data_IF_183359031751
#
_entry.id   IF_183359031751
#
_cell.length_a   1.000
_cell.length_b   1.000
_cell.length_c   1.000
_cell.angle_alpha   90.00
_cell.angle_beta   90.00
_cell.angle_gamma   90.00
#
_symmetry.space_group_name_H-M   'P 1'
#
loop_
_entity.id
_entity.type
_entity.pdbx_description
1 polymer ?
#
# COMPACT_ATOMS: atom_id res chain seq x y z
N UNK A 1 31.40 6.43 -69.30
CA UNK A 1 30.65 7.08 -68.17
C UNK A 1 30.11 5.96 -67.18
N UNK A 2 30.20 5.39 -66.13
CA UNK A 2 29.84 4.14 -64.84
C UNK A 2 30.70 5.01 -63.61
N UNK A 3 30.03 5.41 -62.89
CA UNK A 3 29.62 4.99 -61.52
C UNK A 3 30.41 3.93 -60.74
N UNK A 4 30.65 4.22 -59.46
CA UNK A 4 30.32 3.51 -58.19
C UNK A 4 31.69 4.03 -56.87
N UNK A 5 30.87 4.48 -56.16
CA UNK A 5 31.36 5.45 -54.50
C UNK A 5 30.12 4.23 -53.73
N UNK A 6 30.87 3.08 -52.97
CA UNK A 6 30.42 3.09 -51.58
C UNK A 6 30.61 3.79 -50.85
N UNK A 7 30.22 4.25 -49.47
CA UNK A 7 30.46 3.49 -48.38
C UNK A 7 29.44 3.12 -47.23
N UNK A 8 29.69 1.99 -46.91
CA UNK A 8 28.32 1.45 -46.08
C UNK A 8 29.73 0.85 -44.99
N UNK A 9 29.71 2.45 -44.09
CA UNK A 9 30.35 1.64 -42.51
C UNK A 9 28.94 2.15 -41.89
N UNK A 10 28.08 1.53 -41.68
CA UNK A 10 27.01 1.57 -40.46
C UNK A 10 27.82 1.15 -39.25
N UNK A 11 27.45 2.44 -38.87
CA UNK A 11 28.20 2.25 -37.13
C UNK A 11 26.60 2.58 -36.65
N UNK A 12 26.40 1.74 -36.35
CA UNK A 12 24.67 1.54 -35.11
C UNK A 12 25.33 2.15 -34.19
N UNK A 13 25.07 3.83 -34.06
CA UNK A 13 25.07 3.95 -32.66
C UNK A 13 23.80 4.01 -31.79
N UNK A 14 23.60 2.40 -31.13
CA UNK A 14 22.87 2.01 -30.37
C UNK A 14 22.52 3.31 -29.21
N UNK A 15 21.92 4.25 -29.44
CA UNK A 15 21.12 5.04 -28.28
C UNK A 15 20.27 3.81 -27.53
N UNK A 16 20.98 3.93 -25.98
CA UNK A 16 20.46 2.48 -25.32
C UNK A 16 18.75 4.00 -25.01
N UNK A 17 17.90 3.73 -25.64
CA UNK A 17 16.70 3.91 -24.92
C UNK A 17 16.31 4.21 -23.64
N UNK A 18 16.16 5.17 -23.03
CA UNK A 18 15.79 5.71 -22.17
C UNK A 18 14.48 4.73 -21.70
N UNK A 19 14.49 3.37 -21.88
CA UNK A 19 12.86 3.08 -21.10
C UNK A 19 12.54 3.66 -19.80
N UNK A 20 11.41 4.98 -20.26
CA UNK A 20 11.18 5.90 -19.17
C UNK A 20 10.54 5.04 -17.73
N UNK A 21 11.72 4.93 -16.93
CA UNK A 21 11.70 5.41 -15.34
C UNK A 21 10.40 7.03 -15.23
N UNK A 22 9.34 6.99 -16.11
CA UNK A 22 8.18 7.99 -15.72
C UNK A 22 7.93 6.90 -14.31
N UNK A 23 8.74 7.22 -13.20
CA UNK A 23 8.53 7.36 -12.00
C UNK A 23 6.99 8.41 -11.86
N UNK A 24 5.98 7.92 -12.02
CA UNK A 24 4.55 8.30 -12.10
C UNK A 24 4.46 8.82 -10.66
N UNK A 25 5.60 10.10 -10.44
CA UNK A 25 4.80 10.88 -8.93
C UNK A 25 3.69 11.11 -9.66
N UNK A 26 3.16 10.36 -8.53
CA UNK A 26 1.50 10.56 -8.32
C UNK A 26 1.54 11.39 -7.34
N UNK A 27 1.00 12.82 -7.81
CA UNK A 27 0.48 13.97 -7.04
C UNK A 27 0.57 13.91 -5.74
N UNK A 28 0.17 12.39 -4.91
CA UNK A 28 -0.49 12.26 -3.94
C UNK A 28 1.09 10.99 -2.85
N UNK A 29 1.85 10.89 -3.59
CA UNK A 29 3.00 10.07 -3.33
C UNK A 29 3.90 10.35 -2.18
N UNK A 30 3.97 11.49 -1.63
CA UNK A 30 5.01 12.11 -1.02
C UNK A 30 3.84 12.83 0.00
N UNK A 31 2.93 13.79 -0.76
CA UNK A 31 2.00 14.15 0.32
C UNK A 31 0.68 13.86 0.98
N UNK A 32 0.38 12.59 -0.10
CA UNK A 32 -0.62 11.58 1.14
C UNK A 32 -0.13 10.46 2.04
N UNK A 33 1.09 10.44 1.75
CA UNK A 33 2.22 9.53 2.93
C UNK A 33 1.85 10.51 4.14
N UNK A 34 2.60 12.05 3.81
CA UNK A 34 2.38 12.85 5.24
C UNK A 34 1.09 13.30 5.97
N UNK A 35 0.05 13.02 4.88
CA UNK A 35 -0.93 12.80 5.52
C UNK A 35 -1.82 11.51 6.39
N UNK A 36 -1.57 10.61 5.62
CA UNK A 36 -1.55 9.26 6.19
C UNK A 36 -0.56 9.23 7.74
N UNK A 37 0.18 9.51 7.72
CA UNK A 37 1.10 9.78 8.97
C UNK A 37 0.38 10.78 9.94
N UNK A 38 -0.12 11.85 9.37
CA UNK A 38 -0.76 12.18 10.40
C UNK A 38 -2.30 12.41 10.54
N UNK A 39 -2.77 11.66 9.77
CA UNK A 39 -4.13 11.30 10.45
C UNK A 39 -3.73 9.63 11.79
N UNK A 40 -2.80 8.60 11.50
CA UNK A 40 -2.58 7.83 12.12
C UNK A 40 -1.93 8.36 13.58
N UNK A 41 -1.37 9.17 13.39
CA UNK A 41 -1.30 9.99 14.70
C UNK A 41 -2.21 10.40 15.37
N UNK A 42 -3.09 11.25 14.95
CA UNK A 42 -4.41 11.58 15.19
C UNK A 42 -5.60 10.23 15.60
N UNK A 43 -5.36 9.69 14.97
CA UNK A 43 -5.99 8.40 15.19
C UNK A 43 -5.75 7.49 16.70
N UNK A 44 -4.25 7.51 16.97
CA UNK A 44 -3.76 7.09 18.25
C UNK A 44 -4.24 7.80 19.18
N UNK A 45 -3.63 9.09 18.92
CA UNK A 45 -4.55 10.15 20.28
C UNK A 45 -5.63 10.38 20.57
N UNK A 46 -6.61 10.09 19.61
CA UNK A 46 -7.94 10.40 19.96
C UNK A 46 -8.54 9.15 19.85
N UNK A 47 -8.62 7.65 19.79
CA UNK A 47 -8.98 6.60 19.55
C UNK A 47 -8.43 5.89 20.60
N UNK A 48 -7.16 6.32 21.41
CA UNK A 48 -6.19 5.73 22.51
C UNK A 48 -6.04 4.14 21.65
N UNK A 49 -6.19 4.00 20.76
CA UNK A 49 -5.21 2.61 19.71
C UNK A 49 -3.36 2.64 20.05
N UNK A 50 -3.00 1.55 20.64
CA UNK A 50 -1.76 1.11 20.66
C UNK A 50 -0.99 1.30 19.40
N UNK A 51 -2.05 0.99 18.36
CA UNK A 51 -0.95 0.25 17.25
C UNK A 51 -1.84 0.90 16.18
N UNK A 52 -1.50 1.39 15.10
CA UNK A 52 -2.03 2.40 13.75
C UNK A 52 -0.77 2.39 13.53
N UNK A 53 -1.89 1.76 11.73
CA UNK A 53 -1.08 1.84 10.23
C UNK A 53 -1.45 2.05 9.08
N UNK A 54 -0.82 2.45 8.21
CA UNK A 54 -1.97 2.32 6.56
C UNK A 54 -1.03 2.83 5.49
N UNK A 55 -1.49 2.84 4.34
CA UNK A 55 -1.15 2.54 3.27
C UNK A 55 -1.92 3.28 2.38
N UNK A 56 -1.08 3.96 1.41
CA UNK A 56 -2.25 4.58 0.04
C UNK A 56 -2.01 3.14 -1.09
N UNK A 57 -3.44 3.21 -1.71
CA UNK A 57 -3.38 2.74 -2.95
C UNK A 57 -2.70 3.12 -4.26
N UNK A 58 -1.76 1.95 -4.63
CA UNK A 58 -0.89 1.92 -5.80
C UNK A 58 -1.79 2.74 -7.14
N UNK A 59 -0.91 3.63 -7.40
CA UNK A 59 -1.47 3.86 -8.89
C UNK A 59 -1.63 2.76 -9.59
N UNK A 60 -2.71 2.47 -10.48
CA UNK A 60 -2.91 1.42 -11.41
C UNK A 60 -2.86 -0.17 -10.69
N UNK A 61 -2.65 -0.15 -9.96
CA UNK A 61 -2.51 -1.53 -9.30
C UNK A 61 -3.72 -1.48 -8.24
N UNK A 62 -4.88 -2.97 -8.10
CA UNK A 62 -5.67 -2.46 -7.29
C UNK A 62 -4.67 -3.31 -5.66
N UNK A 63 -3.83 -2.51 -5.61
CA UNK A 63 -3.21 -3.12 -4.35
C UNK A 63 -2.51 -1.98 -3.14
N UNK A 64 -3.07 -1.99 -1.95
CA UNK A 64 -2.79 -0.89 -0.51
C UNK A 64 -0.97 -1.21 -0.53
N UNK A 65 -0.06 -0.39 -0.56
CA UNK A 65 1.03 -0.60 0.35
C UNK A 65 1.06 -0.24 1.49
N UNK A 66 1.07 -1.02 2.48
CA UNK A 66 2.04 0.03 3.64
C UNK A 66 2.90 0.36 4.06
N UNK A 67 2.76 1.98 3.76
CA UNK A 67 3.88 2.93 3.85
C UNK A 67 4.13 3.13 5.57
N UNK A 68 2.58 3.68 6.53
CA UNK A 68 3.34 3.98 7.39
C UNK A 68 2.82 3.34 8.79
N UNK A 69 3.77 2.95 10.26
CA UNK A 69 3.52 2.25 10.98
C UNK A 69 3.98 3.29 12.16
N UNK A 70 2.70 3.44 13.32
CA UNK A 70 2.70 3.89 14.18
C UNK A 70 2.22 3.04 15.45
N UNK A 71 3.54 3.24 16.58
CA UNK A 71 3.17 1.93 17.82
C UNK A 71 3.36 0.89 17.52
N UNK A 72 3.62 0.28 16.34
CA UNK A 72 4.35 -1.36 16.08
C UNK A 72 5.74 -1.48 17.10
N UNK A 73 5.83 -2.86 17.16
CA UNK A 73 6.72 -2.90 17.83
C UNK A 73 8.16 -3.55 16.78
N UNK A 74 7.36 -3.94 15.80
CA UNK A 74 8.09 -4.72 14.76
C UNK A 74 8.05 -3.55 13.13
N UNK A 75 8.87 -4.02 12.23
CA UNK A 75 8.54 -3.79 10.87
C UNK A 75 7.99 -4.92 10.40
N UNK A 76 7.09 -5.81 10.31
CA UNK A 76 6.95 -6.76 10.03
C UNK A 76 5.24 -6.42 8.84
N UNK A 77 4.70 -5.32 9.36
CA UNK A 77 3.86 -4.76 8.45
C UNK A 77 4.21 -3.85 7.51
N UNK A 78 5.34 -3.00 7.33
CA UNK A 78 6.06 -2.12 6.49
C UNK A 78 6.70 -2.77 4.80
N UNK A 79 5.97 -1.93 4.39
CA UNK A 79 6.23 -3.03 2.84
C UNK A 79 5.12 -3.55 2.30
N UNK A 80 4.49 -4.28 3.39
CA UNK A 80 3.45 -5.00 2.90
C UNK A 80 2.38 -4.34 1.81
N UNK A 81 2.20 -5.52 0.74
CA UNK A 81 1.52 -4.86 -0.17
C UNK A 81 -0.06 -5.83 -0.27
N UNK A 82 -1.38 -5.31 0.28
CA UNK A 82 -2.34 -5.89 0.12
C UNK A 82 -3.29 -5.45 -1.02
N UNK A 83 -3.64 -6.60 -1.65
CA UNK A 83 -4.40 -7.10 -2.50
C UNK A 83 -5.92 -6.73 -2.72
N UNK A 84 -6.41 -5.84 -3.10
CA UNK A 84 -8.15 -5.47 -3.25
C UNK A 84 -8.57 -7.19 -3.16
N UNK A 85 -9.71 -7.13 -1.77
CA UNK A 85 -10.37 -8.46 -1.62
C UNK A 85 -9.99 -9.40 -0.90
N UNK A 86 -8.18 -9.38 -0.47
CA UNK A 86 -7.70 -10.04 0.28
C UNK A 86 -7.13 -9.46 1.63
N UNK A 87 -7.34 -10.51 2.56
CA UNK A 87 -7.17 -9.91 4.18
C UNK A 87 -8.37 -9.32 4.47
N UNK A 88 -8.40 -8.47 5.62
CA UNK A 88 -9.16 -7.19 6.42
C UNK A 88 -8.70 -6.43 5.27
N UNK A 89 -7.68 -5.66 5.35
CA UNK A 89 -7.78 -4.44 4.42
C UNK A 89 -8.16 -4.53 2.83
N UNK A 90 -7.96 -5.50 2.33
CA UNK A 90 -8.25 -5.71 0.83
C UNK A 90 -10.12 -5.55 0.70
N UNK A 91 -10.57 -6.30 1.59
CA UNK A 91 -11.89 -6.66 1.50
C UNK A 91 -12.72 -4.88 1.64
N UNK A 92 -11.55 -4.11 3.04
CA UNK A 92 -12.30 -2.43 3.01
C UNK A 92 -12.00 -1.64 2.13
N UNK A 93 -10.73 -2.25 1.28
CA UNK A 93 -11.15 -1.42 -0.48
C UNK A 93 -11.95 -2.32 -1.11
N UNK A 94 -12.04 -3.21 -1.34
CA UNK A 94 -13.11 -3.53 -2.25
C UNK A 94 -14.85 -3.00 -1.92
N UNK A 95 -15.22 -3.18 -1.01
CA UNK A 95 -16.14 -2.34 -0.14
C UNK A 95 -16.16 -1.61 -0.39
N UNK A 96 -15.28 -0.41 -0.33
CA UNK A 96 -15.02 1.14 -0.12
C UNK A 96 -16.09 1.65 1.31
N UNK A 97 -15.63 0.41 2.22
CA UNK A 97 -16.33 0.67 4.15
C UNK A 97 -15.83 0.03 4.94
N UNK A 98 -15.37 0.82 5.93
CA UNK A 98 -14.73 0.14 7.17
C UNK A 98 -15.31 -1.20 7.42
N UNK A 99 -14.00 -1.84 7.93
CA UNK A 99 -14.13 -3.14 8.42
C UNK A 99 -13.91 -3.51 9.49
N UNK A 100 -14.14 -4.19 10.74
CA UNK A 100 -13.35 -4.74 11.60
C UNK A 100 -13.66 -6.59 11.81
N UNK A 101 -12.41 -6.93 12.59
CA UNK A 101 -12.44 -8.23 12.95
C UNK A 101 -11.69 -7.73 14.57
N UNK A 102 -12.13 -8.84 15.86
CA UNK A 102 -12.01 -8.53 17.16
C UNK A 102 -10.52 -9.98 16.86
N UNK A 103 -11.55 -10.65 16.09
CA UNK A 103 -9.98 -12.36 16.29
C UNK A 103 -9.43 -12.36 15.25
N UNK A 104 -7.90 -11.86 14.90
CA UNK A 104 -8.12 -11.95 13.50
C UNK A 104 -7.48 -13.12 12.94
N UNK A 105 -6.93 -13.80 13.77
CA UNK A 105 -6.82 -15.55 13.47
C UNK A 105 -7.63 -16.19 13.35
N UNK A 106 -9.02 -16.14 14.08
CA UNK A 106 -10.34 -16.96 14.28
C UNK A 106 -11.42 -16.28 13.23
N UNK A 107 -10.73 -15.39 12.74
CA UNK A 107 -11.97 -14.77 11.96
C UNK A 107 -12.42 -15.11 10.30
N UNK A 108 -13.59 -15.67 10.27
CA UNK A 108 -13.59 -16.68 9.23
C UNK A 108 -14.52 -15.76 7.89
N UNK A 109 -14.29 -14.31 8.86
CA UNK A 109 -14.98 -12.96 7.73
C UNK A 109 -13.47 -12.54 6.89
N UNK A 110 -12.19 -13.10 6.62
CA UNK A 110 -10.87 -12.54 5.87
C UNK A 110 -10.41 -13.39 5.44
N UNK A 111 -9.83 -13.47 4.76
CA UNK A 111 -8.92 -14.59 4.04
C UNK A 111 -7.32 -14.06 5.29
N UNK A 112 -6.52 -15.26 4.95
CA UNK A 112 -5.52 -15.27 6.37
C UNK A 112 -4.26 -15.02 5.37
N UNK A 113 -3.78 -14.85 4.37
CA UNK A 113 -2.71 -14.43 3.84
C UNK A 113 -1.43 -13.27 4.63
N UNK A 114 -2.43 -12.77 5.25
CA UNK A 114 -1.38 -12.41 5.96
C UNK A 114 -1.45 -12.10 7.61
N UNK A 115 -1.52 -13.39 8.20
CA UNK A 115 -1.44 -13.85 9.04
C UNK A 115 -0.28 -14.06 9.76
N UNK A 116 1.23 -14.34 8.94
CA UNK A 116 2.37 -13.93 9.56
C UNK A 116 3.14 -12.76 9.76
N UNK A 117 2.57 -11.70 8.90
CA UNK A 117 2.45 -10.42 10.04
C UNK A 117 1.81 -9.66 10.46
N UNK A 118 0.96 -10.12 10.65
CA UNK A 118 0.18 -9.18 12.11
C UNK A 118 0.28 -10.61 13.11
N UNK A 119 0.38 -11.41 12.99
CA UNK A 119 0.68 -12.56 13.96
C UNK A 119 2.27 -12.12 14.80
N UNK A 120 3.47 -11.61 13.91
CA UNK A 120 4.72 -11.07 14.74
C UNK A 120 4.50 -10.10 14.79
N UNK A 121 3.74 -9.07 14.69
CA UNK A 121 3.29 -7.98 15.57
C UNK A 121 2.59 -7.94 16.45
N UNK A 122 2.08 -9.30 17.01
CA UNK A 122 0.92 -9.41 18.08
C UNK A 122 -0.31 -8.94 17.96
N UNK A 123 -1.06 -8.79 16.72
CA UNK A 123 -2.31 -8.17 16.77
C UNK A 123 -3.54 -9.06 16.67
N UNK A 124 -4.24 -8.77 17.35
CA UNK A 124 -5.73 -9.76 17.89
C UNK A 124 -6.62 -8.33 17.19
N UNK A 125 -7.53 -7.91 17.68
CA UNK A 125 -8.03 -7.01 17.17
C UNK A 125 -7.76 -6.01 15.68
N UNK A 126 -8.51 -6.36 15.18
CA UNK A 126 -7.98 -4.92 13.77
C UNK A 126 -9.52 -4.69 12.98
N UNK A 127 -9.24 -3.35 12.85
CA UNK A 127 -10.45 -1.99 12.17
C UNK A 127 -8.91 -1.42 10.90
N UNK A 128 -10.12 -1.88 9.64
CA UNK A 128 -9.34 -1.09 8.00
C UNK A 128 -10.54 -0.30 8.40
N UNK A 129 -10.28 0.72 7.62
CA UNK A 129 -10.84 2.00 7.24
C UNK A 129 -9.93 2.82 5.96
N UNK A 130 -11.13 2.37 4.84
CA UNK A 130 -10.54 2.98 3.58
C UNK A 130 -10.85 4.62 3.70
N UNK A 131 -9.12 5.40 2.74
CA UNK A 131 -9.93 6.56 2.91
C UNK A 131 -9.92 6.85 1.21
N UNK A 132 -11.43 7.22 1.32
CA UNK A 132 -12.37 7.67 -0.21
C UNK A 132 -12.06 9.12 -0.59
N UNK A 133 -11.54 9.17 -1.91
CA UNK A 133 -11.49 10.61 -2.35
C UNK A 133 -12.22 10.73 -3.47
N UNK A 134 -13.59 11.83 -4.03
CA UNK A 134 -13.77 11.55 -5.07
C UNK A 134 -14.34 10.14 -5.83
N UNK A 135 -15.08 9.59 -4.70
CA UNK A 135 -15.52 8.30 -4.85
C UNK A 135 -14.81 6.82 -4.97
N UNK A 136 -13.26 7.27 -5.25
CA UNK A 136 -12.33 6.38 -5.19
C UNK A 136 -11.57 5.55 -3.53
N UNK A 137 -11.29 4.87 -3.66
CA UNK A 137 -10.27 4.32 -2.63
C UNK A 137 -9.02 4.82 -2.82
N UNK A 138 -8.53 5.56 -1.81
CA UNK A 138 -6.97 6.20 -2.22
C UNK A 138 -6.11 5.62 -1.11
N UNK A 139 -6.57 5.07 0.11
CA UNK A 139 -5.74 4.35 1.12
C UNK A 139 -6.31 3.65 1.99
N UNK A 140 -6.05 3.13 3.02
CA UNK A 140 -6.36 2.68 4.32
C UNK A 140 -5.64 2.78 5.28
N UNK A 141 -6.42 3.12 6.50
CA UNK A 141 -5.90 3.47 7.54
C UNK A 141 -6.46 2.36 8.55
N UNK A 142 -5.17 1.62 9.42
CA UNK A 142 -5.74 0.17 10.12
C UNK A 142 -5.30 0.70 11.77
N UNK A 143 -6.01 0.57 12.53
CA UNK A 143 -5.44 0.49 14.25
C UNK A 143 -6.03 -0.93 14.44
N UNK A 144 -4.98 -1.16 15.53
CA UNK A 144 -5.32 -2.50 16.12
C UNK A 144 -5.01 -2.69 17.35
N UNK A 145 -5.29 -3.32 18.44
CA UNK A 145 -5.58 -3.77 20.10
C UNK A 145 -4.25 -5.15 19.53
N UNK A 146 -3.27 -5.63 21.02
CA UNK A 146 -2.40 -7.13 21.08
C UNK A 146 -4.05 -7.50 21.83
N UNK A 147 -4.77 -6.95 22.36
CA UNK A 147 -5.77 -7.60 23.28
C UNK A 147 -7.42 -7.99 22.43
N UNK A 148 -8.04 -9.22 23.19
CA UNK A 148 -9.39 -8.92 22.62
C UNK A 148 -10.20 -7.75 23.41
#
# INVERSE_FOLDING_TARGET
>A
MQVSLPPNGGEARSEPRRRGDQVTTDPWGAAGVAEIRGALARLRRTAGLPVAFGGLVEAGRHQVRISELSGTATPALRSLAVTSGTGLGGRAVALARPCAVTDYSASRRISHEYDAPVAAEGLRSVVAVPVVVRRRVRGVLYGALRSA
#
